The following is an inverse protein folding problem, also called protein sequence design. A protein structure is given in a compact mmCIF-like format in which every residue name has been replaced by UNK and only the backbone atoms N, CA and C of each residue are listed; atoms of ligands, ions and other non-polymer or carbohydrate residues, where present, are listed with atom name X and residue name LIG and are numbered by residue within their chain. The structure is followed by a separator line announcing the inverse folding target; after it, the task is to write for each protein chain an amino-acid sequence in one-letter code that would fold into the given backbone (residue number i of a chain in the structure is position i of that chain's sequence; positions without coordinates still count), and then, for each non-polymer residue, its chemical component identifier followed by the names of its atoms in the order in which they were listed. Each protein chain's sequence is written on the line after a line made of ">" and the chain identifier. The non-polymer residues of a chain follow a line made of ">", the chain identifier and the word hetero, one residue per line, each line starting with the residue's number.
data_IF_677787036705
#
_entry.id   IF_677787036705
#
_cell.length_a   1.000
_cell.length_b   1.000
_cell.length_c   1.000
_cell.angle_alpha   90.00
_cell.angle_beta   90.00
_cell.angle_gamma   90.00
#
_symmetry.space_group_name_H-M   'P 1'
#
loop_
_entity.id
_entity.type
_entity.pdbx_description
1 polymer ?
#
# COMPACT_ATOMS: atom_id res chain seq x y z
N UNK A 1 7.21 -26.62 13.83
CA UNK A 1 8.18 -27.57 13.77
C UNK A 1 9.76 -26.96 13.18
N UNK A 2 10.46 -27.27 13.83
CA UNK A 2 11.70 -26.05 13.62
C UNK A 2 11.99 -26.55 11.55
N UNK A 3 11.91 -25.46 10.92
CA UNK A 3 12.07 -26.00 9.09
C UNK A 3 13.64 -26.44 9.44
N UNK A 4 13.75 -27.33 8.82
CA UNK A 4 15.31 -27.74 8.64
C UNK A 4 15.53 -27.21 7.32
N UNK A 5 15.05 -26.70 6.70
CA UNK A 5 15.16 -25.89 5.48
C UNK A 5 16.20 -24.37 5.64
N UNK A 6 15.41 -24.26 6.67
CA UNK A 6 16.38 -22.53 7.44
C UNK A 6 17.29 -22.77 7.76
N UNK A 7 17.74 -23.98 8.24
CA UNK A 7 19.07 -24.05 8.75
C UNK A 7 20.07 -24.66 8.01
N UNK A 8 20.11 -24.96 7.01
CA UNK A 8 21.11 -25.43 5.77
C UNK A 8 21.16 -24.51 4.14
N UNK A 9 20.21 -23.55 4.46
CA UNK A 9 19.86 -22.31 2.98
C UNK A 9 21.60 -22.09 2.74
N UNK A 10 22.36 -21.34 3.86
CA UNK A 10 23.85 -20.83 3.67
C UNK A 10 24.69 -21.49 3.42
N UNK A 11 24.78 -22.96 3.97
CA UNK A 11 25.59 -24.04 3.91
C UNK A 11 25.81 -24.61 2.57
N UNK A 12 24.27 -24.47 1.90
CA UNK A 12 24.09 -24.68 0.38
C UNK A 12 24.70 -24.23 -0.51
N UNK A 13 24.74 -22.87 -0.27
CA UNK A 13 25.55 -21.31 -1.23
C UNK A 13 24.22 -20.98 -1.78
N UNK A 14 22.71 -21.34 -1.25
CA UNK A 14 21.85 -20.65 -1.81
C UNK A 14 21.21 -19.25 -0.94
N UNK A 15 21.05 -18.45 -2.40
CA UNK A 15 20.82 -17.12 -1.96
C UNK A 15 19.23 -16.36 -1.73
N UNK A 16 18.87 -15.87 -1.36
CA UNK A 16 17.65 -14.99 -1.48
C UNK A 16 17.47 -13.62 -2.40
N UNK A 17 19.06 -13.19 -2.54
CA UNK A 17 18.57 -11.70 -3.13
C UNK A 17 19.10 -11.91 -4.99
N UNK A 18 19.83 -13.46 -5.30
CA UNK A 18 19.93 -13.67 -6.78
C UNK A 18 19.25 -15.00 -7.50
N UNK A 19 19.66 -15.00 -8.74
CA UNK A 19 19.48 -16.61 -9.02
C UNK A 19 20.80 -16.59 -10.13
N UNK A 20 21.30 -17.95 -9.56
CA UNK A 20 22.81 -18.11 -11.13
C UNK A 20 22.19 -18.35 -12.10
N UNK A 21 21.86 -19.81 -11.61
CA UNK A 21 21.40 -20.48 -13.11
C UNK A 21 20.01 -21.13 -13.07
N UNK A 22 19.30 -21.43 -11.84
CA UNK A 22 18.05 -21.36 -11.79
C UNK A 22 17.59 -21.03 -10.91
N UNK A 23 16.00 -20.76 -10.93
CA UNK A 23 15.23 -20.69 -9.24
C UNK A 23 15.22 -21.94 -8.38
N UNK A 24 15.73 -23.28 -9.01
CA UNK A 24 15.49 -24.37 -7.82
C UNK A 24 17.33 -24.17 -6.90
N UNK A 25 17.80 -23.49 -7.37
CA UNK A 25 19.14 -22.83 -6.54
C UNK A 25 18.95 -21.59 -5.12
N UNK A 26 17.76 -21.19 -5.99
CA UNK A 26 16.88 -20.32 -4.14
C UNK A 26 16.35 -20.69 -3.05
N UNK A 27 16.45 -20.50 -2.05
CA UNK A 27 15.86 -20.64 -1.16
C UNK A 27 14.50 -20.30 -0.99
N UNK A 28 13.69 -19.34 -2.14
CA UNK A 28 12.54 -19.24 -2.07
C UNK A 28 12.01 -20.73 -2.95
N UNK A 29 12.67 -21.50 -4.25
CA UNK A 29 12.39 -22.84 -4.42
C UNK A 29 12.21 -23.70 -3.39
N UNK A 30 13.21 -23.84 -2.29
CA UNK A 30 12.78 -24.81 -1.26
C UNK A 30 11.57 -24.00 -0.61
N UNK A 31 11.33 -23.53 -0.09
CA UNK A 31 10.22 -22.39 0.61
C UNK A 31 8.73 -22.92 0.03
N UNK A 32 8.88 -22.36 -1.35
CA UNK A 32 7.71 -22.72 -2.13
C UNK A 32 7.36 -24.64 -2.20
N UNK A 33 8.65 -25.49 -2.38
CA UNK A 33 8.20 -26.65 -1.89
C UNK A 33 7.84 -27.10 -1.21
N UNK A 34 8.17 -26.83 0.14
CA UNK A 34 7.85 -27.05 1.65
C UNK A 34 6.34 -26.69 1.60
N UNK A 35 5.98 -25.89 1.14
CA UNK A 35 4.82 -24.85 1.94
C UNK A 35 3.62 -25.87 0.67
N UNK A 36 4.30 -26.52 -0.68
CA UNK A 36 3.43 -27.53 -1.06
C UNK A 36 3.54 -28.90 -0.79
N UNK A 37 4.59 -29.31 0.09
CA UNK A 37 4.37 -30.63 1.04
C UNK A 37 3.61 -30.15 2.40
N UNK A 38 3.32 -29.04 2.74
CA UNK A 38 2.38 -28.89 4.00
C UNK A 38 0.67 -28.97 3.35
N UNK A 39 0.49 -28.52 2.36
CA UNK A 39 -0.35 -28.39 1.61
C UNK A 39 -1.17 -29.84 1.06
N UNK A 40 -0.31 -30.61 0.56
CA UNK A 40 -0.16 -31.94 0.68
C UNK A 40 -0.89 -33.02 2.37
N UNK A 41 -0.08 -32.58 3.15
CA UNK A 41 -0.05 -33.20 4.39
C UNK A 41 -1.60 -32.60 4.88
N UNK A 42 -2.10 -31.11 4.78
CA UNK A 42 -3.22 -31.09 4.57
C UNK A 42 -4.36 -31.42 4.81
N UNK A 43 -4.84 -32.07 3.29
CA UNK A 43 -5.60 -32.61 2.45
C UNK A 43 -5.69 -34.22 3.37
N UNK A 44 -4.96 -34.83 3.16
CA UNK A 44 -4.41 -36.51 3.92
C UNK A 44 -5.10 -36.33 5.54
N UNK A 45 -4.81 -35.19 6.36
CA UNK A 45 -5.16 -35.10 7.28
C UNK A 45 -6.70 -35.12 7.13
N UNK A 46 -6.87 -33.67 6.60
CA UNK A 46 -8.76 -33.55 6.60
C UNK A 46 -8.98 -33.82 5.26
N UNK A 47 -9.73 -35.31 5.30
CA UNK A 47 -10.59 -35.88 4.04
C UNK A 47 -11.81 -34.94 3.14
N UNK A 48 -12.17 -33.47 4.11
CA UNK A 48 -12.98 -32.89 3.44
C UNK A 48 -12.91 -31.46 3.36
N UNK A 49 -11.14 -30.98 2.87
CA UNK A 49 -10.82 -29.59 2.54
C UNK A 49 -10.54 -29.45 1.48
N UNK A 50 -11.64 -29.71 0.44
CA UNK A 50 -11.09 -28.62 -1.14
C UNK A 50 -11.06 -27.26 -0.93
N UNK A 51 -11.16 -27.02 0.42
CA UNK A 51 -10.96 -25.51 0.73
C UNK A 51 -9.48 -24.91 1.78
N UNK A 52 -8.68 -24.99 0.73
CA UNK A 52 -7.53 -24.68 1.38
C UNK A 52 -7.01 -22.64 1.41
N UNK A 53 -6.80 -22.16 1.88
CA UNK A 53 -6.42 -20.75 1.92
C UNK A 53 -4.93 -20.67 2.20
N UNK A 54 -4.28 -19.69 1.67
CA UNK A 54 -3.41 -18.96 1.64
C UNK A 54 -3.24 -17.84 2.63
N UNK A 55 -2.21 -17.91 3.77
CA UNK A 55 -2.02 -16.62 4.51
C UNK A 55 -0.30 -16.43 4.50
N UNK A 56 -0.04 -14.61 3.56
CA UNK A 56 1.52 -14.57 3.35
C UNK A 56 1.63 -13.52 4.14
N UNK A 57 3.12 -13.27 5.04
CA UNK A 57 3.41 -12.00 5.68
C UNK A 57 4.86 -11.77 5.21
N UNK A 58 5.07 -10.50 4.78
CA UNK A 58 6.85 -10.27 4.19
C UNK A 58 7.49 -11.50 3.18
N UNK A 59 7.98 -11.76 3.71
CA UNK A 59 8.53 -13.06 2.62
C UNK A 59 7.86 -14.09 2.86
N UNK A 60 6.79 -14.65 3.64
CA UNK A 60 5.69 -15.14 3.46
C UNK A 60 4.92 -14.94 2.49
N UNK A 61 4.53 -13.56 2.46
CA UNK A 61 3.60 -13.22 0.99
C UNK A 61 4.16 -13.38 -0.22
N UNK A 62 5.61 -13.36 -0.72
CA UNK A 62 6.39 -14.06 -2.03
C UNK A 62 6.02 -15.57 -2.21
N UNK A 63 6.18 -16.57 -1.05
CA UNK A 63 5.46 -17.50 -1.04
C UNK A 63 4.18 -18.00 -1.19
N UNK A 64 3.32 -17.20 -0.80
CA UNK A 64 1.67 -16.97 -1.20
C UNK A 64 1.60 -16.72 -2.53
N UNK A 65 2.10 -15.70 -3.29
CA UNK A 65 1.94 -15.46 -4.24
C UNK A 65 2.24 -16.52 -5.29
N UNK A 66 3.66 -17.24 -5.26
CA UNK A 66 4.00 -18.21 -5.78
C UNK A 66 3.32 -19.47 -5.84
N UNK A 67 2.69 -19.97 -4.84
CA UNK A 67 1.81 -20.83 -4.39
C UNK A 67 0.32 -20.64 -5.15
N UNK A 68 -0.18 -19.31 -4.92
CA UNK A 68 -1.25 -19.12 -5.68
C UNK A 68 -1.31 -19.37 -7.01
N UNK A 69 -0.13 -19.14 -7.65
CA UNK A 69 0.20 -19.41 -9.20
C UNK A 69 0.47 -21.09 -9.25
N UNK A 70 1.12 -21.57 -8.64
CA UNK A 70 1.37 -22.94 -9.04
C UNK A 70 0.86 -24.12 -8.60
N UNK A 71 0.23 -23.66 -7.89
CA UNK A 71 -0.97 -24.87 -6.71
C UNK A 71 -2.69 -24.55 -6.93
N UNK A 72 -2.76 -25.49 -8.21
CA UNK A 72 -4.36 -25.43 -7.91
C UNK A 72 -5.24 -25.72 -6.59
N UNK A 73 -4.22 -26.13 -5.96
CA UNK A 73 -5.07 -26.09 -4.16
C UNK A 73 -5.39 -25.26 -3.58
N UNK A 74 -4.68 -24.07 -4.26
CA UNK A 74 -5.03 -22.93 -3.16
C UNK A 74 -5.82 -22.15 -3.94
N UNK A 75 -7.13 -22.08 -2.76
CA UNK A 75 -8.80 -21.69 -3.02
C UNK A 75 -8.87 -19.90 -3.14
N UNK A 76 -7.48 -19.40 -2.42
CA UNK A 76 -7.65 -17.65 -2.08
C UNK A 76 -5.98 -17.50 -1.63
N UNK A 77 -6.07 -16.40 -1.33
CA UNK A 77 -4.93 -16.22 -0.77
C UNK A 77 -4.84 -14.65 -0.31
N UNK A 78 -4.84 -14.33 1.07
CA UNK A 78 -4.42 -13.32 1.60
C UNK A 78 -2.96 -12.90 1.57
N UNK A 79 -3.11 -11.49 1.00
CA UNK A 79 -1.21 -11.29 1.33
C UNK A 79 -0.69 -10.01 1.46
N UNK A 80 0.35 -10.23 2.58
CA UNK A 80 0.49 -9.17 3.08
C UNK A 80 1.93 -8.75 3.05
N UNK A 81 2.14 -7.25 2.06
CA UNK A 81 3.41 -6.56 1.70
C UNK A 81 3.99 -7.94 0.76
N UNK A 82 5.03 -7.64 0.29
CA UNK A 82 5.95 -9.13 -0.78
C UNK A 82 4.99 -8.27 -1.98
N UNK A 83 4.79 -7.53 -2.70
CA UNK A 83 4.35 -6.88 -4.14
C UNK A 83 5.60 -5.74 -4.53
N UNK A 84 4.93 -5.75 -5.38
CA UNK A 84 6.42 -4.81 -6.02
C UNK A 84 7.68 -5.44 -6.48
N UNK A 85 8.13 -4.82 -7.27
CA UNK A 85 9.65 -5.17 -7.75
C UNK A 85 10.84 -4.99 -6.87
N UNK A 86 11.11 -6.31 -6.21
CA UNK A 86 12.35 -6.40 -5.08
C UNK A 86 13.41 -5.95 -5.62
N UNK A 87 13.36 -6.20 -7.07
CA UNK A 87 15.06 -6.39 -7.69
C UNK A 87 15.18 -4.53 -7.71
N UNK A 88 14.08 -3.76 -7.62
CA UNK A 88 14.41 -2.31 -7.70
C UNK A 88 14.66 -1.73 -6.37
N UNK A 89 14.73 -2.49 -5.30
CA UNK A 89 15.07 -1.97 -4.07
C UNK A 89 15.70 -0.83 -4.05
N UNK A 90 15.38 0.40 -3.62
CA UNK A 90 15.75 1.78 -3.49
C UNK A 90 15.81 2.53 -5.22
N UNK A 91 15.12 1.86 -5.86
CA UNK A 91 14.91 3.01 -6.78
C UNK A 91 13.52 3.19 -7.02
N UNK A 92 13.02 4.75 -6.87
CA UNK A 92 11.56 4.71 -6.50
C UNK A 92 11.00 4.83 -8.48
N UNK A 93 9.95 4.82 -7.84
CA UNK A 93 8.79 4.56 -9.40
C UNK A 93 8.76 5.47 -10.17
N UNK A 94 8.52 6.94 -9.39
CA UNK A 94 8.47 8.09 -9.97
C UNK A 94 9.41 9.03 -10.40
N UNK A 95 10.58 9.11 -9.93
CA UNK A 95 12.20 9.60 -10.24
C UNK A 95 12.16 9.36 -11.24
N UNK A 96 12.84 10.87 -11.55
CA UNK A 96 13.28 11.17 -13.11
C UNK A 96 14.55 10.39 -13.12
N UNK A 97 14.85 9.13 -14.06
CA UNK A 97 16.12 8.25 -14.38
C UNK A 97 15.56 7.09 -15.14
N UNK A 98 16.52 6.88 -15.87
CA UNK A 98 15.91 5.03 -16.23
C UNK A 98 16.54 4.04 -15.09
N UNK A 99 15.88 2.95 -15.79
CA UNK A 99 15.86 2.22 -14.84
C UNK A 99 16.74 1.11 -15.73
N UNK A 100 17.93 1.01 -15.16
CA UNK A 100 18.90 -0.19 -15.69
C UNK A 100 18.40 -1.23 -15.49
N UNK A 101 18.31 -2.15 -15.89
CA UNK A 101 17.76 -3.65 -16.08
C UNK A 101 19.09 -4.51 -16.54
N UNK A 102 19.79 -5.11 -15.25
CA UNK A 102 20.82 -6.06 -15.77
C UNK A 102 20.62 -7.48 -15.71
N UNK A 103 21.36 -8.26 -16.28
CA UNK A 103 20.84 -9.79 -16.68
C UNK A 103 20.60 -10.45 -15.16
N UNK A 104 21.06 -10.19 -14.12
CA UNK A 104 21.17 -10.61 -12.64
C UNK A 104 19.50 -10.09 -12.36
N UNK A 105 19.20 -9.14 -12.42
CA UNK A 105 17.81 -8.48 -12.00
C UNK A 105 17.01 -9.26 -12.81
N UNK A 106 16.97 -9.50 -13.95
CA UNK A 106 16.19 -9.75 -14.79
C UNK A 106 16.05 -11.87 -14.53
N UNK A 107 16.94 -12.01 -13.89
CA UNK A 107 17.17 -13.75 -13.74
C UNK A 107 16.25 -13.80 -12.26
N UNK A 108 16.14 -12.46 -11.21
CA UNK A 108 15.59 -13.16 -9.91
C UNK A 108 14.09 -12.32 -10.30
N UNK A 109 14.01 -11.52 -11.11
CA UNK A 109 11.92 -10.94 -11.36
C UNK A 109 11.66 -12.20 -12.02
N UNK A 110 12.37 -13.22 -13.21
CA UNK A 110 11.65 -13.86 -13.85
C UNK A 110 11.48 -15.41 -12.45
N UNK A 111 12.66 -15.48 -11.82
CA UNK A 111 12.71 -16.70 -11.31
C UNK A 111 11.90 -16.98 -10.27
N UNK A 112 11.09 -15.69 -8.96
CA UNK A 112 11.24 -15.38 -7.97
C UNK A 112 10.53 -14.51 -7.40
N UNK A 113 10.76 -13.32 -8.09
CA UNK A 113 9.51 -12.16 -8.12
C UNK A 113 8.05 -12.47 -7.85
N UNK A 114 7.08 -12.25 -6.87
CA UNK A 114 6.12 -11.89 -6.96
C UNK A 114 5.36 -11.18 -8.40
N UNK A 115 6.32 -10.32 -9.13
CA UNK A 115 5.46 -9.10 -10.19
C UNK A 115 5.54 -10.20 -11.47
N UNK A 116 6.71 -11.54 -11.48
CA UNK A 116 6.37 -12.75 -12.39
C UNK A 116 5.23 -13.77 -12.35
N UNK A 117 5.14 -13.31 -11.27
CA UNK A 117 3.93 -14.91 -10.92
C UNK A 117 2.73 -14.22 -10.71
N UNK A 118 2.21 -13.26 -10.46
CA UNK A 118 1.01 -12.67 -10.35
C UNK A 118 0.37 -13.01 -11.80
N UNK A 119 0.65 -12.98 -12.64
CA UNK A 119 0.09 -12.95 -14.37
C UNK A 119 -0.53 -14.57 -13.90
N UNK A 120 -0.30 -15.67 -13.06
CA UNK A 120 -0.35 -16.68 -13.70
C UNK A 120 -1.45 -17.38 -12.11
N UNK A 121 -1.97 -16.61 -10.97
CA UNK A 121 -2.59 -16.22 -10.22
C UNK A 121 -3.40 -17.02 -10.81
N UNK A 122 -4.50 -18.05 -10.11
CA UNK A 122 -5.68 -18.81 -10.34
C UNK A 122 -6.85 -18.21 -9.38
N UNK A 123 -6.35 -17.88 -8.28
CA UNK A 123 -7.78 -17.79 -7.28
C UNK A 123 -7.87 -16.60 -6.58
N UNK A 124 -8.87 -16.46 -6.08
CA UNK A 124 -9.00 -14.62 -5.69
C UNK A 124 -8.10 -14.31 -4.70
N UNK A 125 -7.57 -13.19 -4.87
CA UNK A 125 -6.80 -12.27 -3.62
C UNK A 125 -7.03 -11.15 -2.95
N UNK A 126 -6.84 -11.36 -1.49
CA UNK A 126 -6.84 -9.94 -0.94
C UNK A 126 -5.21 -9.75 -0.61
N UNK A 127 -4.67 -8.22 -1.23
CA UNK A 127 -3.60 -7.80 -1.28
C UNK A 127 -3.64 -6.56 0.13
N UNK A 128 -2.77 -6.54 1.15
CA UNK A 128 -2.77 -5.72 2.26
C UNK A 128 -0.87 -5.19 2.04
N UNK A 129 -1.22 -3.84 2.20
CA UNK A 129 0.22 -3.24 2.47
C UNK A 129 0.22 -2.12 3.50
N UNK A 130 1.29 -1.35 3.77
CA UNK A 130 1.52 0.02 4.20
C UNK A 130 2.24 0.97 2.84
N UNK A 131 1.41 2.20 3.41
CA UNK A 131 1.65 3.29 2.12
C UNK A 131 2.93 3.86 2.09
N UNK A 132 3.69 3.56 3.74
CA UNK A 132 5.55 3.82 4.07
C UNK A 132 6.38 2.75 4.69
N UNK A 133 5.97 1.63 3.87
CA UNK A 133 7.02 0.56 4.01
C UNK A 133 8.73 1.19 3.00
N UNK A 134 9.50 0.86 4.28
CA UNK A 134 10.93 0.68 3.76
C UNK A 134 11.56 -0.55 3.36
N UNK A 135 10.65 -1.65 3.00
CA UNK A 135 11.10 -2.90 2.79
C UNK A 135 9.97 -3.50 1.37
N UNK A 136 9.31 -2.50 1.24
CA UNK A 136 8.37 -3.28 0.11
C UNK A 136 7.87 -1.93 -0.30
N UNK A 137 7.84 -1.75 -2.05
CA UNK A 137 7.83 -0.55 -2.52
C UNK A 137 6.07 -0.74 -2.65
N UNK A 138 5.58 0.73 -2.23
CA UNK A 138 4.20 0.85 -1.87
C UNK A 138 3.43 0.94 -3.74
N UNK A 139 4.08 2.01 -3.98
CA UNK A 139 4.39 2.37 -5.73
C UNK A 139 3.82 1.36 -6.66
N UNK A 140 4.91 0.52 -6.42
CA UNK A 140 5.12 -0.82 -7.55
C UNK A 140 4.52 -1.93 -7.48
N UNK A 141 3.53 -1.81 -5.60
CA UNK A 141 3.09 -3.18 -5.08
C UNK A 141 1.56 -2.97 -6.09
N UNK A 142 1.15 -1.76 -7.12
CA UNK A 142 0.58 -1.45 -7.90
C UNK A 142 0.40 -2.53 -9.21
N UNK A 143 1.80 -2.58 -9.73
CA UNK A 143 2.28 -2.78 -10.84
C UNK A 143 2.36 -4.46 -10.65
N UNK A 144 2.69 -4.85 -9.59
CA UNK A 144 2.33 -6.66 -9.88
C UNK A 144 0.90 -6.95 -9.51
N UNK A 145 -0.14 -6.05 -8.98
CA UNK A 145 -1.41 -6.61 -8.68
C UNK A 145 -2.09 -6.32 -10.53
N UNK A 146 -1.52 -5.34 -11.23
CA UNK A 146 -2.02 -4.98 -12.50
C UNK A 146 -1.87 -6.07 -13.57
N UNK A 147 -0.94 -7.20 -13.35
CA UNK A 147 -0.71 -8.67 -13.89
C UNK A 147 -1.50 -9.60 -13.41
N UNK A 148 -2.29 -9.39 -12.60
CA UNK A 148 -3.30 -10.55 -12.24
C UNK A 148 -4.43 -10.80 -13.15
N UNK A 149 -4.71 -11.96 -14.01
CA UNK A 149 -5.45 -11.94 -15.31
C UNK A 149 -7.10 -11.17 -14.69
N UNK A 150 -7.50 -10.40 -15.83
CA UNK A 150 -9.23 -9.91 -15.26
C UNK A 150 -10.02 -10.98 -14.60
N UNK A 151 -9.88 -12.48 -15.25
CA UNK A 151 -10.97 -12.95 -14.49
C UNK A 151 -10.60 -13.27 -13.29
N UNK A 152 -9.48 -12.74 -12.57
CA UNK A 152 -9.39 -13.69 -11.19
C UNK A 152 -9.46 -12.02 -9.91
N UNK A 153 -11.04 -12.78 -9.38
CA UNK A 153 -11.20 -11.29 -8.29
C UNK A 153 -9.95 -11.24 -7.34
N UNK A 154 -9.31 -10.05 -7.15
CA UNK A 154 -8.64 -9.43 -6.34
C UNK A 154 -9.27 -8.12 -5.59
N UNK A 155 -9.39 -7.90 -4.80
CA UNK A 155 -8.90 -6.32 -3.95
C UNK A 155 -8.45 -6.51 -2.59
N UNK A 156 -7.85 -5.22 -2.75
CA UNK A 156 -6.85 -4.36 -1.75
C UNK A 156 -7.38 -3.50 -0.88
N UNK A 157 -6.62 -3.22 0.38
CA UNK A 157 -6.43 -1.85 1.18
C UNK A 157 -4.32 -1.68 1.54
N UNK A 158 -4.97 -0.37 2.13
CA UNK A 158 -3.60 -0.07 2.14
C UNK A 158 -3.91 1.35 3.54
N UNK A 159 -2.99 0.62 4.38
CA UNK A 159 -2.60 1.22 5.66
C UNK A 159 -2.04 2.31 6.04
N UNK A 160 -2.31 3.74 5.74
CA UNK A 160 -1.79 4.64 5.74
C UNK A 160 -0.67 4.85 7.10
N UNK A 161 0.40 3.91 7.26
CA UNK A 161 1.00 3.76 8.91
C UNK A 161 2.55 3.45 8.03
N UNK A 162 3.15 3.72 8.71
CA UNK A 162 5.32 3.76 8.43
C UNK A 162 5.70 2.55 8.97
N UNK A 163 6.30 1.83 8.02
CA UNK A 163 6.98 0.61 7.87
C UNK A 163 6.18 -0.22 7.54
N UNK A 164 6.57 -1.56 7.90
CA UNK A 164 5.38 -2.78 7.93
C UNK A 164 4.32 -3.24 9.08
N UNK A 165 4.06 -2.20 9.27
CA UNK A 165 2.58 -2.16 9.79
C UNK A 165 1.33 -1.71 9.47
N UNK A 166 0.60 -3.20 9.62
CA UNK A 166 -0.77 -2.30 9.24
C UNK A 166 -1.84 -2.42 10.40
N UNK A 167 -2.66 -1.94 10.14
CA UNK A 167 -3.78 -1.30 10.89
C UNK A 167 -4.86 -2.39 11.12
N UNK A 168 -5.82 -2.52 12.32
CA UNK A 168 -6.78 -3.23 13.19
C UNK A 168 -7.71 -3.66 12.07
N UNK A 169 -7.98 -2.38 10.55
CA UNK A 169 -8.76 -2.73 10.11
C UNK A 169 -8.41 -4.15 8.66
N UNK A 170 -7.38 -3.91 8.60
CA UNK A 170 -6.62 -4.55 7.99
C UNK A 170 -6.54 -5.97 8.70
N UNK A 171 -7.15 -6.33 9.74
CA UNK A 171 -7.19 -7.88 10.17
C UNK A 171 -8.70 -8.12 10.59
N UNK A 172 -9.54 -6.98 10.13
CA UNK A 172 -10.51 -7.28 9.97
C UNK A 172 -10.94 -7.99 8.83
N UNK A 173 -10.38 -6.95 7.48
CA UNK A 173 -10.50 -7.74 5.84
C UNK A 173 -10.26 -8.65 5.65
N UNK A 174 -8.83 -9.39 6.21
CA UNK A 174 -8.49 -11.10 6.47
C UNK A 174 -9.69 -11.35 6.91
N UNK A 175 -10.04 -11.74 8.16
CA UNK A 175 -11.36 -12.36 8.29
C UNK A 175 -12.44 -12.20 7.48
N UNK A 176 -12.83 -11.40 6.93
CA UNK A 176 -14.54 -10.75 6.31
C UNK A 176 -13.32 -11.77 5.13
N UNK A 177 -12.49 -11.55 4.12
CA UNK A 177 -12.05 -12.55 3.03
C UNK A 177 -11.88 -14.18 3.22
N UNK A 178 -11.71 -14.38 4.09
CA UNK A 178 -11.38 -15.42 3.93
C UNK A 178 -13.01 -16.74 5.11
N UNK A 179 -13.71 -15.93 5.17
CA UNK A 179 -14.78 -15.98 5.43
C UNK A 179 -15.71 -15.90 4.32
N UNK A 180 -15.76 -14.94 3.18
CA UNK A 180 -16.35 -15.04 2.22
C UNK A 180 -15.82 -16.60 1.63
N UNK A 181 -14.71 -16.55 1.03
CA UNK A 181 -14.39 -17.94 0.11
C UNK A 181 -14.29 -18.83 0.68
N UNK A 182 -14.80 -19.04 2.13
CA UNK A 182 -15.19 -20.45 2.78
C UNK A 182 -16.52 -20.43 2.94
N UNK A 183 -17.59 -19.81 2.83
CA UNK A 183 -19.07 -19.71 2.76
C UNK A 183 -19.40 -19.95 4.00
N UNK A 184 -19.19 -19.65 5.05
CA UNK A 184 -18.96 -18.97 6.45
C UNK A 184 -20.13 -18.27 6.39
N UNK A 185 -19.89 -16.85 5.86
CA UNK A 185 -20.97 -15.99 5.90
C UNK A 185 -21.08 -15.62 4.36
N UNK A 186 -22.71 -15.07 4.25
CA UNK A 186 -23.09 -14.39 2.62
C UNK A 186 -22.19 -13.06 2.70
N UNK A 187 -21.09 -12.98 2.55
CA UNK A 187 -19.95 -11.99 2.40
C UNK A 187 -20.03 -11.71 0.97
N UNK A 188 -20.20 -10.53 0.37
CA UNK A 188 -20.04 -10.30 -0.92
C UNK A 188 -18.78 -9.16 -0.49
N UNK A 189 -18.04 -9.52 -1.44
CA UNK A 189 -16.72 -8.05 -1.34
C UNK A 189 -17.22 -7.66 -2.96
N UNK A 190 -17.20 -6.14 -2.28
CA UNK A 190 -17.32 -5.50 -3.13
C UNK A 190 -15.90 -5.31 -4.48
N UNK A 191 -16.12 -4.35 -5.44
CA UNK A 191 -15.01 -4.40 -6.38
C UNK A 191 -14.33 -3.25 -5.34
N UNK A 192 -12.98 -2.72 -5.24
CA UNK A 192 -12.22 -1.62 -4.83
C UNK A 192 -12.50 -0.23 -5.67
N UNK A 193 -12.64 0.44 -4.98
CA UNK A 193 -13.37 2.03 -5.34
C UNK A 193 -12.45 3.17 -6.06
N UNK A 194 -12.72 3.33 -7.34
CA UNK A 194 -11.85 3.71 -8.00
C UNK A 194 -11.59 5.41 -8.02
N UNK A 195 -10.49 5.74 -8.02
CA UNK A 195 -10.26 7.71 -7.69
C UNK A 195 -10.16 7.87 -9.31
N UNK A 196 -10.67 8.86 -9.56
CA UNK A 196 -10.17 9.43 -10.60
C UNK A 196 -9.52 11.10 -10.33
N UNK A 197 -9.07 11.72 -10.84
CA UNK A 197 -8.31 13.34 -10.70
C UNK A 197 -8.70 14.32 -12.04
N UNK A 198 -9.25 14.54 -12.70
CA UNK A 198 -9.71 16.14 -13.23
C UNK A 198 -8.84 17.25 -12.60
N UNK A 199 -7.72 17.52 -13.54
CA UNK A 199 -6.89 18.78 -13.60
C UNK A 199 -7.18 20.29 -14.32
N UNK A 200 -6.87 21.11 -13.43
CA UNK A 200 -7.02 22.57 -14.28
C UNK A 200 -5.73 23.45 -13.35
N UNK A 201 -4.67 23.62 -14.46
CA UNK A 201 -3.23 23.67 -13.55
C UNK A 201 -2.72 23.06 -11.79
N UNK A 202 -3.06 23.61 -11.34
CA UNK A 202 -2.66 23.29 -10.11
C UNK A 202 -4.00 22.99 -9.03
N UNK A 203 -5.14 23.29 -9.81
CA UNK A 203 -6.47 22.46 -8.94
C UNK A 203 -7.04 21.33 -9.54
N UNK A 204 -6.90 20.13 -8.67
CA UNK A 204 -7.62 19.53 -8.69
C UNK A 204 -8.90 18.89 -8.25
N UNK A 205 -10.12 18.57 -9.29
CA UNK A 205 -11.34 18.09 -8.72
C UNK A 205 -11.01 16.26 -8.76
N UNK A 206 -11.29 16.02 -7.32
CA UNK A 206 -11.02 14.24 -7.16
C UNK A 206 -12.53 14.06 -7.54
N UNK A 207 -13.15 12.74 -8.04
CA UNK A 207 -14.14 12.10 -7.64
C UNK A 207 -13.76 10.39 -7.41
N UNK A 208 -14.03 9.84 -6.49
CA UNK A 208 -14.61 8.39 -5.86
C UNK A 208 -15.75 8.24 -6.14
N UNK A 209 -15.41 6.69 -7.10
CA UNK A 209 -16.58 5.91 -7.55
C UNK A 209 -16.47 4.57 -6.81
N UNK A 210 -17.16 4.02 -6.35
CA UNK A 210 -17.55 3.04 -5.11
C UNK A 210 -19.14 2.36 -5.52
N UNK A 211 -18.40 1.36 -5.25
CA UNK A 211 -20.12 0.17 -4.54
C UNK A 211 -20.83 0.60 -4.12
N UNK A 212 -22.23 0.78 -4.58
CA UNK A 212 -23.52 0.78 -4.26
C UNK A 212 -23.65 -0.14 -3.33
N UNK A 213 -22.94 -1.43 -3.54
CA UNK A 213 -24.19 -2.51 -2.88
C UNK A 213 -23.57 -3.29 -1.30
N UNK A 214 -22.45 -1.42 -0.77
CA UNK A 214 -22.58 -2.09 0.92
C UNK A 214 -22.90 -0.37 1.36
N UNK A 215 -23.31 -0.22 2.31
CA UNK A 215 -23.69 1.11 3.41
C UNK A 215 -22.53 1.70 3.83
N UNK A 216 -21.66 2.62 3.30
CA UNK A 216 -20.31 3.21 3.31
C UNK A 216 -20.32 3.60 5.30
N UNK A 217 -19.37 3.75 6.17
CA UNK A 217 -19.10 4.00 7.08
C UNK A 217 -18.46 5.92 6.79
N UNK A 218 -17.25 5.45 6.31
CA UNK A 218 -16.81 7.16 6.23
C UNK A 218 -15.76 6.60 4.34
N UNK A 219 -15.27 7.55 3.93
CA UNK A 219 -14.69 7.65 3.01
C UNK A 219 -13.54 9.00 3.15
N UNK A 220 -12.42 8.67 2.92
CA UNK A 220 -11.04 9.50 3.01
C UNK A 220 -10.16 9.32 2.00
N UNK A 221 -10.27 10.67 1.48
CA UNK A 221 -8.74 10.75 0.82
C UNK A 221 -7.67 11.19 1.16
N UNK A 222 -6.56 10.37 0.52
CA UNK A 222 -4.81 10.58 1.10
C UNK A 222 -4.43 11.51 0.14
N UNK A 223 -3.91 12.14 0.00
CA UNK A 223 -2.68 13.49 -0.45
C UNK A 223 -1.49 13.31 -0.33
N UNK A 224 -0.13 13.19 -1.38
CA UNK A 224 0.80 14.02 -1.18
C UNK A 224 1.81 14.74 -1.92
N UNK A 225 2.08 15.43 -1.57
CA UNK A 225 2.73 16.36 -2.77
C UNK A 225 4.31 16.56 -3.00
N UNK A 226 4.95 16.10 -4.01
CA UNK A 226 6.06 16.51 -4.15
C UNK A 226 6.91 15.01 -3.37
N UNK A 227 7.14 14.35 -2.97
CA UNK A 227 7.69 13.72 -2.27
C UNK A 227 7.93 12.00 -2.95
N UNK A 228 8.94 11.75 -3.62
CA UNK A 228 8.89 10.63 -4.35
C UNK A 228 9.02 9.13 -3.83
N UNK A 229 9.75 9.40 -2.90
CA UNK A 229 9.83 8.32 -1.96
C UNK A 229 8.96 8.22 -1.45
N UNK A 230 8.41 6.58 -0.83
CA UNK A 230 6.78 6.10 -0.55
C UNK A 230 7.14 6.58 0.83
N UNK A 231 8.51 5.94 1.48
CA UNK A 231 8.54 5.26 2.77
C UNK A 231 8.65 6.68 3.51
N UNK A 232 8.67 7.50 2.88
CA UNK A 232 8.31 9.30 3.92
C UNK A 232 7.36 10.15 3.36
N UNK A 233 6.56 9.75 2.61
CA UNK A 233 5.65 10.38 2.42
C UNK A 233 4.59 10.69 3.36
N UNK A 234 3.85 12.28 3.98
CA UNK A 234 3.35 12.67 4.56
C UNK A 234 1.84 12.62 3.64
N UNK A 235 1.37 11.71 4.36
CA UNK A 235 -0.37 11.72 3.68
C UNK A 235 -1.40 12.75 4.18
N UNK A 236 -1.72 13.80 3.76
CA UNK A 236 -2.67 14.92 4.01
C UNK A 236 -3.99 13.96 3.88
N UNK A 237 -4.76 14.05 4.85
CA UNK A 237 -5.91 12.80 4.89
C UNK A 237 -7.32 14.31 4.99
N UNK A 238 -7.87 14.16 4.21
CA UNK A 238 -9.33 14.58 4.12
C UNK A 238 -10.66 13.87 4.09
N UNK A 239 -11.81 14.18 4.04
CA UNK A 239 -13.05 13.14 4.28
C UNK A 239 -13.95 13.58 2.86
N UNK A 240 -14.07 12.61 2.32
CA UNK A 240 -15.08 13.13 0.85
C UNK A 240 -16.10 14.04 1.39
N UNK A 241 -16.93 14.40 0.57
CA UNK A 241 -18.16 15.02 0.93
C UNK A 241 -19.04 14.70 -0.32
N UNK A 242 -19.94 14.51 -0.10
CA UNK A 242 -21.06 13.94 -1.28
C UNK A 242 -22.19 13.00 -0.59
N UNK A 243 -22.72 12.65 -1.52
CA UNK A 243 -24.84 12.04 -1.36
C UNK A 243 -24.34 10.11 -1.79
N UNK A 244 -24.24 10.00 -0.41
CA UNK A 244 -24.44 8.27 -0.56
C UNK A 244 -24.91 7.66 -1.16
N UNK A 245 -26.10 8.14 -2.26
CA UNK A 245 -27.15 7.70 -3.01
C UNK A 245 -26.69 7.40 -4.48
N UNK A 246 -25.52 8.50 -4.85
CA UNK A 246 -24.91 8.95 -6.72
C UNK A 246 -23.52 7.66 -6.40
N UNK A 247 -23.29 7.30 -5.66
CA UNK A 247 -22.31 6.40 -5.77
C UNK A 247 -20.55 6.62 -5.84
N UNK A 248 -21.04 8.06 -5.90
CA UNK A 248 -19.79 8.55 -6.38
C UNK A 248 -19.82 10.40 -5.11
N UNK A 249 -18.31 10.70 -4.64
CA UNK A 249 -17.92 11.37 -4.23
C UNK A 249 -16.86 12.47 -4.31
N UNK A 250 -17.14 13.58 -4.06
CA UNK A 250 -16.10 14.15 -4.78
C UNK A 250 -15.03 15.23 -3.27
N UNK A 251 -14.29 15.48 -4.26
CA UNK A 251 -13.05 16.73 -3.27
C UNK A 251 -12.17 17.49 -4.12
N UNK A 252 -12.40 18.49 -3.81
CA UNK A 252 -11.43 19.34 -4.29
C UNK A 252 -10.47 20.00 -3.42
N UNK A 253 -8.96 19.75 -4.32
CA UNK A 253 -7.82 20.16 -4.12
C UNK A 253 -7.03 21.29 -4.58
N UNK A 254 -5.91 22.06 -3.76
CA UNK A 254 -5.28 22.79 -4.75
C UNK A 254 -3.75 22.70 -4.15
N UNK A 255 -3.25 22.23 -5.18
CA UNK A 255 -1.44 21.78 -5.39
C UNK A 255 -0.56 22.61 -4.49
N UNK A 256 0.25 22.92 -4.05
CA UNK A 256 1.36 24.18 -4.12
C UNK A 256 1.96 23.95 -5.55
N UNK A 257 1.68 25.69 -5.97
CA UNK A 257 2.48 25.72 -7.50
C UNK A 257 3.65 25.15 -7.50
N UNK A 258 4.56 25.09 -6.67
CA UNK A 258 5.90 24.95 -7.14
C UNK A 258 6.06 22.82 -6.64
N UNK A 259 4.94 22.41 -7.10
CA UNK A 259 4.38 20.71 -6.24
C UNK A 259 5.32 20.33 -7.94
N UNK A 260 5.28 19.22 -7.97
CA UNK A 260 5.92 18.44 -9.72
C UNK A 260 4.85 17.42 -9.88
N UNK A 261 4.72 16.34 -8.92
CA UNK A 261 3.52 15.78 -8.75
C UNK A 261 2.79 15.72 -7.62
N UNK A 262 1.39 15.20 -7.86
CA UNK A 262 0.96 15.03 -6.66
C UNK A 262 0.28 13.47 -6.71
N UNK A 263 0.53 12.79 -5.12
CA UNK A 263 -0.08 11.39 -5.42
C UNK A 263 -1.03 11.40 -4.22
N UNK A 264 -2.20 10.60 -4.84
CA UNK A 264 -3.65 10.76 -3.80
C UNK A 264 -3.95 9.13 -4.00
N UNK A 265 -4.63 8.54 -3.20
CA UNK A 265 -5.62 7.30 -3.31
C UNK A 265 -6.55 7.77 -1.79
N UNK A 266 -7.71 6.48 -1.84
CA UNK A 266 -8.95 6.90 -1.53
C UNK A 266 -9.07 5.70 -0.31
N UNK A 267 -9.43 6.16 0.26
CA UNK A 267 -10.08 4.39 1.43
C UNK A 267 -11.86 4.55 1.78
N UNK A 268 -12.48 3.59 1.14
CA UNK A 268 -13.77 3.71 1.87
C UNK A 268 -13.75 2.31 3.19
N UNK A 269 -14.04 2.94 4.07
CA UNK A 269 -14.45 1.96 5.01
C UNK A 269 -16.50 1.78 5.06
N UNK A 270 -16.59 0.31 4.68
CA UNK A 270 -17.79 0.01 4.69
C UNK A 270 -18.67 -0.48 6.14
N UNK A 271 -19.99 -0.63 6.65
CA UNK A 271 -20.66 -0.49 7.86
C UNK A 271 -20.46 -2.08 7.89
N UNK A 272 -20.01 -2.76 7.69
CA UNK A 272 -19.50 -4.41 7.71
C UNK A 272 -18.04 -4.59 8.45
N UNK A 273 -17.56 -3.53 8.26
CA UNK A 273 -16.29 -3.84 8.44
C UNK A 273 -15.02 -4.06 7.77
N UNK A 274 -15.57 -4.18 6.51
CA UNK A 274 -14.43 -3.98 5.35
C UNK A 274 -14.42 -2.27 5.56
N UNK A 275 -12.88 -2.26 4.82
CA UNK A 275 -12.45 -1.67 4.22
C UNK A 275 -11.35 -2.16 2.95
N UNK A 276 -11.48 -0.64 2.13
CA UNK A 276 -11.19 -0.83 0.69
C UNK A 276 -10.46 0.22 0.06
N UNK A 277 -9.20 0.30 -0.58
CA UNK A 277 -8.54 1.27 -0.88
C UNK A 277 -8.55 1.20 -2.70
N UNK A 278 -8.72 2.57 -2.86
CA UNK A 278 -8.04 2.56 -4.54
C UNK A 278 -6.87 2.41 -5.03
N UNK A 279 -6.60 2.34 -6.01
CA UNK A 279 -5.34 2.47 -6.63
C UNK A 279 -4.80 3.65 -6.55
N UNK A 280 -3.45 3.65 -6.65
CA UNK A 280 -2.78 5.18 -5.83
C UNK A 280 -2.71 5.73 -7.87
N UNK A 281 -2.98 6.97 -7.63
CA UNK A 281 -3.03 7.87 -8.69
C UNK A 281 -1.95 8.70 -8.62
N UNK A 282 -0.79 9.06 -9.57
CA UNK A 282 0.58 9.83 -9.71
C UNK A 282 0.02 10.96 -10.46
N UNK A 283 -0.28 12.81 -10.25
CA UNK A 283 -1.06 13.43 -11.68
C UNK A 283 0.80 14.11 -11.22
N UNK A 284 0.89 15.20 -12.45
CA UNK A 284 2.00 16.08 -12.48
C UNK A 284 1.31 17.27 -12.62
N UNK A 285 1.38 18.27 -11.87
CA UNK A 285 0.84 19.42 -11.47
C UNK A 285 1.74 20.36 -12.67
N UNK A 286 0.83 20.44 -13.91
CA UNK A 286 0.96 21.59 -14.69
C UNK A 286 0.33 22.85 -15.07
N UNK A 287 1.41 24.23 -14.52
CA UNK A 287 1.30 25.77 -14.66
C UNK A 287 -0.08 26.05 -13.14
N UNK A 288 -0.66 27.06 -13.33
CA UNK A 288 -1.70 27.43 -12.44
C UNK A 288 -2.68 27.58 -12.62
N UNK A 289 -4.16 27.24 -11.52
CA UNK A 289 -4.74 27.14 -12.23
C UNK A 289 -5.54 28.86 -12.69
N UNK A 290 -6.53 29.41 -13.19
CA UNK A 290 -7.23 30.67 -12.63
C UNK A 290 -8.60 30.12 -12.05
N UNK A 291 -8.66 29.27 -10.94
CA UNK A 291 -9.25 29.23 -10.06
C UNK A 291 -8.43 29.62 -9.08
N UNK A 292 -8.99 30.86 -8.12
CA UNK A 292 -8.67 31.40 -6.97
C UNK A 292 -8.39 30.45 -6.01
N UNK A 293 -7.17 30.11 -5.32
CA UNK A 293 -7.03 30.10 -4.59
C UNK A 293 -7.46 30.01 -3.12
N UNK A 294 -8.42 29.28 -2.76
CA UNK A 294 -8.58 29.78 -0.75
C UNK A 294 -7.28 29.49 -0.08
N UNK A 295 -6.71 30.52 0.50
CA UNK A 295 -5.47 31.06 0.92
C UNK A 295 -5.99 29.68 2.65
N UNK A 296 -5.54 28.44 2.49
CA UNK A 296 -6.33 27.89 3.73
C UNK A 296 -5.52 28.25 5.55
N UNK A 297 -4.01 28.53 4.75
CA UNK A 297 -3.16 29.55 6.19
C UNK A 297 -2.70 30.85 5.75
N UNK A 298 -2.35 31.86 6.42
CA UNK A 298 -1.63 32.71 6.22
C UNK A 298 -0.85 33.33 8.01
N UNK A 299 0.33 33.29 7.69
CA UNK A 299 1.57 33.34 9.11
C UNK A 299 0.52 34.55 9.67
N UNK A 300 -0.23 35.52 9.09
CA UNK A 300 -1.55 36.94 10.24
C UNK A 300 -2.19 35.97 10.70
N UNK A 301 -2.54 34.75 10.62
CA UNK A 301 -3.29 34.29 11.45
C UNK A 301 -2.99 33.84 13.22
N UNK A 302 -1.61 34.09 13.19
CA UNK A 302 -1.01 33.49 13.95
C UNK A 302 -1.32 31.45 14.05
N UNK A 303 -1.16 31.22 15.25
CA UNK A 303 -1.68 29.65 15.46
C UNK A 303 -2.70 29.36 15.71
N UNK A 304 -4.00 30.13 15.01
CA UNK A 304 -5.30 30.01 15.80
C UNK A 304 -5.85 28.70 14.62
N UNK A 305 -6.19 27.57 14.75
CA UNK A 305 -7.03 26.79 13.96
C UNK A 305 -5.34 25.71 13.79
N UNK A 306 -4.78 25.75 13.78
CA UNK A 306 -3.16 24.84 13.63
C UNK A 306 -3.39 23.94 14.16
N UNK A 307 -3.71 22.35 14.07
CA UNK A 307 -3.91 21.26 14.98
C UNK A 307 -2.40 20.65 14.82
N UNK A 308 -1.85 20.48 16.00
CA UNK A 308 -0.69 19.39 15.94
C UNK A 308 -0.37 17.89 16.31
N UNK A 309 -0.31 17.02 15.35
CA UNK A 309 -0.36 15.73 15.20
C UNK A 309 0.94 14.86 16.40
N UNK A 310 1.81 15.74 16.84
CA UNK A 310 3.23 15.33 17.59
C UNK A 310 2.64 15.49 19.15
N UNK A 311 2.26 14.53 19.45
CA UNK A 311 1.90 14.57 21.31
C UNK A 311 2.79 15.37 21.70
N UNK A 312 4.19 15.30 21.49
CA UNK A 312 5.16 16.03 22.08
C UNK A 312 5.74 17.39 21.25
N UNK A 313 5.21 17.43 20.20
CA UNK A 313 5.13 19.18 19.72
C UNK A 313 4.66 19.85 20.69
N UNK A 314 5.29 20.78 22.09
CA UNK A 314 4.45 21.61 22.90
C UNK A 314 4.48 22.86 21.95
N UNK A 315 3.95 23.37 22.03
CA UNK A 315 3.76 24.90 21.61
C UNK A 315 4.72 25.90 21.62
N UNK A 316 5.66 25.57 22.71
CA UNK A 316 6.67 26.30 22.87
C UNK A 316 8.05 26.08 21.44
N UNK A 317 7.48 25.38 20.79
CA UNK A 317 8.41 25.18 19.34
C UNK A 317 8.12 25.66 18.35
N UNK A 318 7.19 26.34 18.53
CA UNK A 318 6.56 27.24 17.45
C UNK A 318 6.08 28.55 17.46
N UNK A 319 6.80 29.15 16.25
CA UNK A 319 6.49 30.88 16.64
C UNK A 319 6.28 31.34 15.12
N UNK A 320 5.60 32.89 15.25
CA UNK A 320 5.02 33.09 14.02
C UNK A 320 6.26 34.44 13.93
N UNK A 321 7.35 34.22 13.10
CA UNK A 321 7.82 35.13 12.71
C UNK A 321 7.51 36.92 12.67
N UNK A 322 8.27 37.43 12.71
CA UNK A 322 8.62 39.23 12.45
C UNK A 322 7.41 39.55 10.90
N UNK A 323 8.11 38.41 10.04
CA UNK A 323 7.59 38.30 8.91
C UNK A 323 6.39 37.35 8.37
N UNK A 324 5.80 37.09 9.74
CA UNK A 324 4.65 36.40 9.62
C UNK A 324 4.55 34.94 8.72
N UNK A 325 5.72 34.27 8.83
CA UNK A 325 6.25 32.82 8.40
C UNK A 325 5.83 31.85 10.20
N UNK A 326 5.48 30.56 9.65
CA UNK A 326 5.18 29.53 10.54
C UNK A 326 6.92 29.08 10.81
N UNK A 327 7.27 29.48 12.02
CA UNK A 327 9.32 28.85 12.29
C UNK A 327 8.43 27.74 13.39
N UNK A 328 9.24 26.35 12.82
CA UNK A 328 9.62 25.41 14.01
C UNK A 328 10.57 25.17 14.35
N UNK A 329 10.63 25.34 15.93
CA UNK A 329 12.03 25.33 16.07
C UNK A 329 12.07 23.88 17.05
N UNK A 330 12.83 23.15 17.17
CA UNK A 330 12.97 21.91 17.91
C UNK A 330 14.17 22.26 18.58
N UNK A 331 13.55 22.37 20.23
CA UNK A 331 15.17 22.24 21.12
C UNK A 331 15.38 20.51 20.98
N UNK A 332 16.98 20.40 20.47
CA UNK A 332 17.32 19.01 20.70
C UNK A 332 17.63 18.54 21.97
N UNK A 333 16.72 17.68 22.69
CA UNK A 333 17.51 17.10 23.33
C UNK A 333 17.97 16.13 23.49
N UNK A 334 19.53 16.15 24.31
CA UNK A 334 20.93 15.84 23.83
C UNK A 334 21.04 14.17 23.73
N UNK A 335 19.73 13.59 23.36
CA UNK A 335 19.38 12.11 23.17
C UNK A 335 19.45 11.39 21.85
N UNK A 336 21.07 10.69 21.60
CA UNK A 336 21.23 9.97 20.10
C UNK A 336 19.78 9.10 19.55
N UNK A 337 19.96 9.80 18.33
CA UNK A 337 19.00 9.16 17.76
C UNK A 337 17.76 9.88 17.02
N UNK A 338 17.71 11.32 16.77
CA UNK A 338 17.15 12.30 16.02
C UNK A 338 16.39 11.69 15.01
N UNK A 339 15.02 10.80 14.91
CA UNK A 339 14.48 11.08 14.47
C UNK A 339 13.51 12.33 14.01
N UNK A 340 14.27 13.67 13.26
CA UNK A 340 13.41 14.77 12.99
C UNK A 340 12.23 14.35 12.24
N UNK A 341 11.00 14.01 13.19
CA UNK A 341 9.54 14.35 13.06
C UNK A 341 9.12 15.40 12.75
N UNK A 342 9.42 15.81 11.47
CA UNK A 342 8.41 17.07 11.15
C UNK A 342 6.99 16.88 11.84
N UNK A 343 6.47 17.46 12.50
CA UNK A 343 5.15 17.59 12.98
C UNK A 343 4.45 18.03 11.96
N UNK A 344 2.96 17.13 11.85
CA UNK A 344 2.41 17.15 10.48
C UNK A 344 1.41 18.76 11.02
N UNK A 345 1.38 19.82 10.09
CA UNK A 345 0.43 20.98 11.16
C UNK A 345 -0.73 20.39 9.91
N UNK A 346 -1.86 20.37 10.29
CA UNK A 346 -2.99 20.80 9.71
C UNK A 346 -4.05 22.00 9.72
N UNK A 347 -4.28 22.52 9.42
CA UNK A 347 -5.25 23.67 9.64
C UNK A 347 -6.71 23.23 9.24
N UNK A 348 -7.63 23.22 10.19
CA UNK A 348 -9.13 22.93 10.22
C UNK A 348 -10.17 24.21 9.61
#
# INVERSE_FOLDING_TARGET
>A
PKSVAYANYELRGRRMDYVDQSAKETSWYEWVAAARYALTFLQELNSSSDKIGVIGNKNGANIAWQLAAVDDRVKCAAIMFGAGWSAYKGIYKFSDGDIVMDEERRKFIAAVDAHAYAQYVKCPILFLTSTNSTEYDFDRSLDTLSRISPSVPYVFNFSPAFNVYLDEYCRKDVELFLASQFGKKNITFPICPELSIEQDGNFLALTLDYSDTLKIESAKVYINEGVINPAIRNWNTCDFVGDDESGKMKYEYVANGSTRNVYAFAIVRYKNGLTLSSKLISKKIEGKSSKKSNLIYSGKDGLDGITFYDKNATEKGIFVDENKFLELVREADGINGAYSHCGLISYK
#
